data_IF_469549152376
#
_entry.id   IF_469549152376
#
_cell.length_a   1.000
_cell.length_b   1.000
_cell.length_c   1.000
_cell.angle_alpha   90.00
_cell.angle_beta   90.00
_cell.angle_gamma   90.00
#
_symmetry.space_group_name_H-M   'P 1'
#
loop_
_entity.id
_entity.type
_entity.pdbx_description
1 polymer ?
#
# COMPACT_ATOMS: atom_id res chain seq x y z
N UNK A 1 -4.43 -22.04 14.04
CA UNK A 1 -5.20 -21.70 12.72
C UNK A 1 -4.31 -20.07 12.58
N UNK A 2 -3.14 -20.66 11.76
CA UNK A 2 -2.04 -19.39 11.43
C UNK A 2 -2.98 -18.37 10.73
N UNK A 3 -2.73 -17.24 11.04
CA UNK A 3 -4.07 -16.05 10.85
C UNK A 3 -2.90 -15.16 9.87
N UNK A 4 -3.35 -15.12 8.51
CA UNK A 4 -2.64 -14.32 7.72
C UNK A 4 -2.24 -13.18 7.50
N UNK A 5 -1.42 -11.92 6.89
CA UNK A 5 -1.16 -10.61 7.38
C UNK A 5 -1.98 -9.85 6.85
N UNK A 6 -2.08 -8.63 7.27
CA UNK A 6 -2.71 -7.49 6.27
C UNK A 6 -1.63 -6.54 5.59
N UNK A 7 -1.96 -6.50 4.44
CA UNK A 7 -1.10 -5.53 3.34
C UNK A 7 -1.49 -4.24 3.30
N UNK A 8 -0.19 -3.47 3.91
CA UNK A 8 0.00 -2.07 3.04
C UNK A 8 0.23 -1.95 1.47
N UNK A 9 0.02 -2.00 0.46
CA UNK A 9 0.49 -1.40 -0.86
C UNK A 9 1.21 0.00 -0.94
N UNK A 10 2.70 0.42 -0.78
CA UNK A 10 2.43 1.56 -0.65
C UNK A 10 3.73 2.57 -1.57
N UNK A 11 2.65 3.57 -2.45
CA UNK A 11 3.32 4.48 -2.63
C UNK A 11 4.21 5.04 -2.36
N UNK A 12 5.34 5.92 -2.09
CA UNK A 12 6.00 7.05 -1.74
C UNK A 12 5.72 8.23 -1.93
N UNK A 13 5.99 8.57 -3.43
CA UNK A 13 5.39 9.98 -4.19
C UNK A 13 4.42 10.19 -3.83
N UNK A 14 4.10 11.14 -3.50
CA UNK A 14 2.25 11.96 -3.96
C UNK A 14 1.47 11.39 -2.25
N UNK A 15 2.22 10.36 -1.39
CA UNK A 15 1.54 9.55 -0.60
C UNK A 15 2.18 10.05 0.89
N UNK A 16 3.73 9.82 0.83
CA UNK A 16 4.43 9.88 2.00
C UNK A 16 5.55 11.12 1.93
N UNK A 17 5.80 11.44 0.77
CA UNK A 17 6.23 12.06 0.17
C UNK A 17 5.45 13.09 -0.79
N UNK A 18 4.88 14.22 -0.30
CA UNK A 18 3.65 14.92 -1.02
C UNK A 18 4.69 15.99 -2.03
N UNK A 19 4.20 16.13 -3.37
CA UNK A 19 5.05 16.83 -4.08
C UNK A 19 5.10 18.57 -3.74
N UNK A 20 4.43 19.15 -2.73
CA UNK A 20 4.25 20.63 -2.39
C UNK A 20 5.07 20.28 -1.29
N UNK A 21 5.84 19.63 -0.39
CA UNK A 21 6.34 19.24 0.87
C UNK A 21 7.66 18.41 0.94
N UNK A 22 8.24 18.43 2.22
CA UNK A 22 9.25 17.43 1.87
C UNK A 22 9.17 16.18 1.73
N UNK A 23 10.45 15.33 1.01
CA UNK A 23 9.94 13.97 1.17
C UNK A 23 9.94 13.48 2.67
N UNK A 24 9.30 12.49 2.95
CA UNK A 24 9.04 11.70 3.99
C UNK A 24 9.13 12.28 5.12
N UNK A 25 8.31 13.46 4.94
CA UNK A 25 8.08 14.12 5.72
C UNK A 25 7.40 13.80 7.46
N UNK A 26 7.93 14.77 8.61
CA UNK A 26 7.65 13.50 9.96
C UNK A 26 5.58 13.54 9.83
N UNK A 27 5.53 14.45 9.53
CA UNK A 27 3.81 14.18 9.72
C UNK A 27 2.83 12.98 9.01
N UNK A 28 3.74 12.84 7.75
CA UNK A 28 3.22 12.05 6.62
C UNK A 28 3.80 10.34 7.17
N UNK A 29 5.10 10.70 7.80
CA UNK A 29 5.48 9.50 8.45
C UNK A 29 4.42 8.22 9.63
N UNK A 30 4.24 9.87 10.21
CA UNK A 30 3.35 9.85 11.34
C UNK A 30 2.47 9.25 11.43
N UNK A 31 1.44 9.36 10.06
CA UNK A 31 0.12 8.92 9.65
C UNK A 31 0.30 7.45 8.92
N UNK A 32 1.37 7.22 7.77
CA UNK A 32 1.87 5.68 8.08
C UNK A 32 1.75 5.05 9.39
N UNK A 33 2.71 5.65 10.09
CA UNK A 33 2.71 4.61 11.34
C UNK A 33 1.78 4.29 12.24
N UNK A 34 0.87 5.24 12.19
CA UNK A 34 -0.84 4.80 12.84
C UNK A 34 -1.40 3.93 12.03
N UNK A 35 -1.65 3.82 10.59
CA UNK A 35 -1.89 3.00 10.26
C UNK A 35 -1.28 1.86 10.38
N UNK A 36 -0.04 1.31 9.88
CA UNK A 36 0.28 0.56 10.22
C UNK A 36 0.47 -0.43 11.62
N UNK A 37 0.62 0.74 12.74
CA UNK A 37 0.48 -0.02 14.09
C UNK A 37 -0.65 -0.09 14.43
N UNK A 38 -1.74 0.73 14.21
CA UNK A 38 -3.28 0.14 14.56
C UNK A 38 -3.77 -1.18 13.73
N UNK A 39 -3.06 -1.28 12.97
CA UNK A 39 -4.37 -2.42 11.65
C UNK A 39 -3.60 -3.40 11.87
N UNK A 40 -2.01 -3.69 12.54
CA UNK A 40 -0.73 -4.66 12.54
C UNK A 40 -0.60 -5.16 11.09
N UNK A 41 -0.84 -3.84 10.17
CA UNK A 41 -0.31 -4.14 8.69
C UNK A 41 1.37 -4.88 8.57
N UNK A 42 1.61 -5.23 7.44
CA UNK A 42 3.09 -5.23 6.92
C UNK A 42 2.91 -4.39 5.65
N UNK A 43 3.94 -3.39 5.33
CA UNK A 43 4.28 -3.18 4.11
C UNK A 43 4.74 -3.42 2.13
N UNK A 44 4.17 -3.77 1.52
CA UNK A 44 4.86 -4.34 0.47
C UNK A 44 5.10 -2.79 -0.47
N UNK A 45 6.13 -2.48 -0.72
CA UNK A 45 6.65 -1.36 -1.59
C UNK A 45 6.30 -1.68 -3.16
N UNK A 46 5.25 -0.81 -3.17
CA UNK A 46 4.25 -0.76 -4.76
C UNK A 46 4.38 0.40 -4.97
N UNK A 47 5.91 1.00 -5.35
CA UNK A 47 6.34 2.46 -5.47
C UNK A 47 7.65 2.97 -6.45
N UNK A 48 7.63 3.41 -7.56
CA UNK A 48 9.29 3.97 -8.33
C UNK A 48 10.32 2.98 -7.85
N UNK A 49 10.19 3.90 -6.61
CA UNK A 49 11.53 3.73 -5.78
C UNK A 49 12.09 2.21 -5.71
N UNK A 50 10.74 1.08 -5.87
CA UNK A 50 11.44 -0.39 -5.86
C UNK A 50 12.06 -1.00 -6.88
N UNK A 51 12.04 -0.18 -7.97
CA UNK A 51 13.10 -0.53 -8.86
C UNK A 51 14.46 -0.41 -8.63
N UNK A 52 15.22 0.73 -8.01
CA UNK A 52 16.81 0.50 -7.61
C UNK A 52 17.24 0.50 -6.55
N UNK A 53 18.15 -0.10 -6.13
CA UNK A 53 18.54 -0.52 -4.91
C UNK A 53 18.75 0.48 -4.06
N UNK A 54 19.39 1.54 -4.52
CA UNK A 54 19.32 3.07 -4.02
C UNK A 54 18.03 3.22 -3.21
N UNK A 55 16.87 3.23 -3.67
CA UNK A 55 15.71 3.97 -3.39
C UNK A 55 14.75 2.77 -2.76
N UNK A 56 15.22 1.46 -2.31
CA UNK A 56 14.50 0.57 -1.40
C UNK A 56 15.26 1.10 -0.46
N UNK A 57 16.37 0.99 -0.02
CA UNK A 57 17.64 1.24 0.85
C UNK A 57 16.97 3.03 1.12
N UNK A 58 16.90 3.71 1.11
CA UNK A 58 16.34 5.48 1.21
C UNK A 58 14.82 4.73 1.63
N UNK A 59 14.23 4.59 1.17
CA UNK A 59 12.61 4.24 1.95
C UNK A 59 12.82 3.31 3.31
N UNK A 60 13.48 1.92 2.80
CA UNK A 60 13.76 1.68 4.49
C UNK A 60 14.67 2.15 5.43
N UNK A 61 15.21 2.84 5.16
CA UNK A 61 16.14 4.02 6.17
C UNK A 61 14.92 5.08 6.73
N UNK A 62 14.17 5.54 6.28
CA UNK A 62 13.21 6.49 6.61
C UNK A 62 11.56 5.76 7.69
N UNK A 63 11.33 4.40 6.81
CA UNK A 63 10.52 4.02 7.72
C UNK A 63 11.01 3.75 9.04
N UNK A 64 12.21 2.88 9.21
CA UNK A 64 13.15 2.57 10.13
C UNK A 64 13.34 3.79 11.33
N UNK A 65 13.68 4.68 10.68
CA UNK A 65 14.14 6.22 11.16
C UNK A 65 12.91 6.59 11.87
N UNK A 66 11.68 6.34 11.75
CA UNK A 66 10.21 7.20 12.14
C UNK A 66 9.75 5.84 12.85
N UNK A 67 10.23 5.09 13.33
CA UNK A 67 9.65 3.95 14.04
C UNK A 67 8.84 2.63 13.34
N UNK A 68 8.56 2.43 12.34
CA UNK A 68 8.29 1.93 11.18
C UNK A 68 9.13 0.53 11.12
N UNK A 69 8.78 -0.54 10.71
CA UNK A 69 9.22 -1.60 10.45
C UNK A 69 9.58 -1.69 8.93
N UNK A 70 10.75 -2.21 8.59
CA UNK A 70 10.75 -2.43 6.77
C UNK A 70 9.69 -2.86 6.37
N UNK A 71 9.43 -2.89 5.05
CA UNK A 71 9.05 -3.47 4.06
C UNK A 71 9.46 -5.18 4.06
N UNK A 72 8.27 -6.00 3.76
CA UNK A 72 8.61 -7.32 4.25
C UNK A 72 8.85 -7.95 2.27
N UNK A 73 8.47 -7.10 1.37
CA UNK A 73 8.96 -7.45 0.09
C UNK A 73 8.49 -6.47 -0.81
N UNK A 74 8.55 -6.48 -2.29
CA UNK A 74 8.08 -5.61 -3.53
C UNK A 74 7.69 -5.84 -4.09
N UNK A 75 6.35 -5.37 -4.73
CA UNK A 75 5.62 -5.68 -5.99
C UNK A 75 6.56 -5.88 -6.88
N UNK A 76 6.18 -6.80 -8.17
CA UNK A 76 6.64 -6.65 -9.48
C UNK A 76 6.94 -5.23 -10.60
N UNK A 77 8.14 -5.05 -11.17
CA UNK A 77 7.69 -4.17 -11.92
C UNK A 77 7.10 -5.16 -13.83
N UNK A 78 6.31 -4.43 -13.99
CA UNK A 78 5.51 -5.34 -14.94
C UNK A 78 5.47 -4.08 -16.32
N UNK A 79 6.33 -3.96 -17.17
CA UNK A 79 6.13 -3.22 -18.68
C UNK A 79 5.32 -3.13 -18.87
N UNK A 80 4.79 -2.15 -19.38
CA UNK A 80 3.58 -1.35 -19.81
C UNK A 80 1.86 -2.28 -19.10
N UNK A 81 1.87 -2.54 -17.91
CA UNK A 81 1.27 -2.58 -17.23
C UNK A 81 0.94 -1.27 -16.20
N UNK A 82 -0.18 -1.47 -15.88
CA UNK A 82 -0.51 -0.29 -14.71
C UNK A 82 -0.43 -1.13 -13.15
N UNK A 83 -0.07 -0.04 -11.83
CA UNK A 83 0.99 -0.51 -11.05
C UNK A 83 -0.11 -1.99 -9.82
N UNK A 84 -1.97 -1.58 -10.02
CA UNK A 84 -2.87 -1.93 -9.57
C UNK A 84 -2.88 -4.20 -10.23
N UNK A 85 -2.00 -4.19 -11.55
CA UNK A 85 -1.51 -5.27 -12.08
C UNK A 85 -0.34 -6.01 -11.31
N UNK A 86 0.60 -5.30 -10.96
CA UNK A 86 1.49 -5.34 -10.47
C UNK A 86 1.38 -6.14 -8.61
N UNK A 87 0.26 -5.42 -8.24
CA UNK A 87 -0.60 -5.49 -6.95
C UNK A 87 -1.05 -6.98 -6.75
N UNK A 88 -1.73 -7.01 -7.71
CA UNK A 88 -2.79 -8.49 -7.89
C UNK A 88 -1.63 -9.63 -8.59
N UNK A 89 -1.12 -9.53 -9.05
CA UNK A 89 0.44 -10.17 -9.65
C UNK A 89 0.80 -10.40 -8.03
N UNK A 90 1.17 -9.53 -7.26
CA UNK A 90 2.09 -9.98 -6.22
C UNK A 90 0.99 -10.44 -5.32
N UNK A 91 -0.11 -10.62 -5.24
CA UNK A 91 -0.79 -11.56 -4.29
C UNK A 91 -0.99 -12.93 -4.56
N UNK A 92 -1.32 -12.96 -5.68
CA UNK A 92 -1.04 -14.23 -6.44
C UNK A 92 -0.02 -14.87 -6.39
N UNK A 93 1.39 -14.45 -6.56
CA UNK A 93 2.23 -15.18 -6.38
C UNK A 93 2.14 -15.32 -4.82
N UNK A 94 2.03 -14.83 -3.95
CA UNK A 94 2.06 -14.79 -2.38
C UNK A 94 0.80 -15.50 -1.81
N UNK A 95 0.09 -16.27 -2.60
CA UNK A 95 -1.00 -16.83 -1.86
C UNK A 95 -0.99 -17.93 -0.63
N UNK A 96 0.61 -18.44 -0.67
CA UNK A 96 1.21 -19.25 0.74
C UNK A 96 0.48 -18.18 1.89
N UNK A 97 0.69 -16.90 1.58
CA UNK A 97 0.77 -15.89 3.25
C UNK A 97 -0.51 -15.80 3.76
N UNK A 98 -1.74 -16.12 2.99
CA UNK A 98 -3.41 -16.47 3.02
C UNK A 98 -3.60 -14.70 3.67
N UNK A 99 -2.94 -13.61 2.84
CA UNK A 99 -3.73 -12.17 3.33
C UNK A 99 -5.23 -11.46 3.80
N UNK A 100 -5.35 -11.25 4.63
CA UNK A 100 -6.40 -11.31 5.37
C UNK A 100 -7.22 -10.30 4.64
N UNK A 101 -6.42 -9.21 4.31
CA UNK A 101 -7.03 -7.88 3.91
C UNK A 101 -5.74 -6.93 3.23
N UNK A 102 -5.86 -6.47 2.46
CA UNK A 102 -4.95 -5.23 1.98
C UNK A 102 -5.43 -3.98 1.40
N UNK A 103 -4.72 -3.18 1.95
CA UNK A 103 -5.04 -1.45 1.37
C UNK A 103 -3.71 -1.41 0.33
N UNK A 104 -4.09 -0.82 -0.94
CA UNK A 104 -2.96 0.42 -1.49
C UNK A 104 -3.20 1.93 -1.43
N UNK A 105 -2.55 2.60 -0.78
CA UNK A 105 -2.40 3.81 -0.46
C UNK A 105 -1.24 4.21 -2.10
N UNK A 106 -1.92 5.43 -2.52
CA UNK A 106 -1.20 5.64 -4.03
C UNK A 106 -1.94 7.25 -4.76
N UNK A 107 -0.96 7.85 -5.07
CA UNK A 107 -1.52 9.44 -5.55
C UNK A 107 -2.02 9.06 -7.05
N UNK A 108 -2.15 7.84 -7.40
CA UNK A 108 -2.34 7.48 -8.83
C UNK A 108 -4.11 6.91 -8.18
N UNK A 109 -5.12 7.16 -9.50
CA UNK A 109 -6.11 6.50 -9.12
C UNK A 109 -6.32 4.90 -9.43
N UNK A 110 -5.92 4.04 -8.36
CA UNK A 110 -5.54 2.86 -9.14
C UNK A 110 -6.57 2.01 -9.20
N UNK A 111 -8.46 2.41 -8.80
CA UNK A 111 -9.73 1.89 -8.97
C UNK A 111 -10.20 2.29 -10.22
N UNK A 112 -9.77 3.18 -11.28
CA UNK A 112 -9.83 3.66 -12.37
C UNK A 112 -8.87 2.38 -13.31
N UNK A 113 -7.86 2.14 -12.69
CA UNK A 113 -7.17 1.71 -13.80
C UNK A 113 -7.06 0.13 -13.69
N UNK A 114 -8.40 -0.35 -11.85
CA UNK A 114 -8.24 -2.01 -12.14
C UNK A 114 -9.16 -2.70 -13.16
N UNK A 115 -8.80 -4.01 -13.35
CA UNK A 115 -10.07 -4.63 -13.93
C UNK A 115 -11.15 -5.05 -13.35
N UNK A 116 -11.33 -4.75 -12.23
CA UNK A 116 -12.29 -5.21 -11.22
C UNK A 116 -12.51 -4.11 -9.98
N UNK A 117 -13.27 -2.56 -10.67
CA UNK A 117 -13.48 -1.45 -10.07
C UNK A 117 -13.68 -1.57 -8.59
N UNK A 118 -14.69 -2.29 -8.90
CA UNK A 118 -15.72 -2.43 -7.45
C UNK A 118 -15.05 -3.03 -6.26
N UNK A 119 -14.56 -3.90 -6.99
CA UNK A 119 -13.33 -4.70 -5.59
C UNK A 119 -11.99 -3.89 -5.48
N UNK A 120 -11.30 -2.99 -6.30
CA UNK A 120 -10.35 -2.62 -5.77
C UNK A 120 -10.66 -1.18 -5.15
N UNK A 121 -12.28 0.02 -5.32
CA UNK A 121 -12.43 0.68 -4.70
C UNK A 121 -12.49 0.44 -3.21
N UNK A 122 -12.83 -0.86 -2.85
CA UNK A 122 -12.80 -1.32 -1.33
C UNK A 122 -11.34 -1.71 -0.47
N UNK A 123 -10.02 -1.18 -1.24
CA UNK A 123 -9.23 -1.54 -1.24
C UNK A 123 -7.99 -0.84 -1.55
N UNK A 124 -8.56 0.61 -1.91
CA UNK A 124 -7.59 1.68 -2.31
C UNK A 124 -8.03 2.95 -1.59
N UNK A 125 -7.04 3.68 -1.50
CA UNK A 125 -7.42 5.15 -0.98
C UNK A 125 -5.99 5.78 -2.18
N UNK A 126 -6.72 6.70 -2.79
CA UNK A 126 -6.30 7.85 -3.79
C UNK A 126 -5.82 8.82 -2.91
N UNK A 127 -4.70 9.44 -2.42
CA UNK A 127 -4.56 10.85 -1.99
C UNK A 127 -4.36 11.87 -3.28
N UNK A 128 -4.02 13.00 -2.91
CA UNK A 128 -4.04 14.34 -3.56
C UNK A 128 -2.40 13.91 -3.87
N UNK A 129 -1.77 13.60 -4.61
CA UNK A 129 -0.58 14.10 -4.81
C UNK A 129 0.44 15.52 -4.12
N UNK A 130 -0.47 16.44 -4.60
CA UNK A 130 0.14 17.85 -3.27
C UNK A 130 -0.26 17.63 -1.79
N UNK A 131 -1.00 17.60 -1.59
CA UNK A 131 -1.08 17.65 -0.01
C UNK A 131 -0.35 15.95 0.42
N UNK A 132 -0.56 14.98 -0.02
CA UNK A 132 -0.07 13.48 0.73
C UNK A 132 -0.96 12.91 1.33
N UNK A 133 -1.12 11.91 2.46
CA UNK A 133 -1.64 11.40 3.34
C UNK A 133 -2.31 12.38 4.49
N UNK A 134 -3.63 12.56 4.46
CA UNK A 134 -4.73 12.79 5.53
C UNK A 134 -4.97 12.52 6.66
N UNK A 135 -5.35 12.91 7.70
CA UNK A 135 -5.66 12.21 8.87
C UNK A 135 -7.34 11.26 8.61
N UNK A 136 -7.95 11.97 7.53
CA UNK A 136 -8.96 11.71 6.99
C UNK A 136 -8.63 9.83 6.63
N UNK A 137 -7.91 10.12 5.51
CA UNK A 137 -7.16 9.15 4.76
C UNK A 137 -6.33 7.62 5.89
N UNK A 138 -6.00 8.35 6.97
CA UNK A 138 -5.84 7.61 8.04
C UNK A 138 -6.60 6.87 8.79
N UNK A 139 -7.90 7.66 8.78
CA UNK A 139 -9.08 6.88 9.70
C UNK A 139 -9.83 6.13 8.57
N UNK A 140 -9.97 6.00 7.20
CA UNK A 140 -10.36 5.69 6.15
C UNK A 140 -9.64 3.75 6.01
N UNK A 141 -8.09 4.07 6.22
CA UNK A 141 -7.07 3.09 5.69
C UNK A 141 -7.21 2.15 7.14
N UNK A 142 -7.86 2.72 8.19
CA UNK A 142 -7.36 1.92 9.51
C UNK A 142 -9.08 0.76 9.51
N UNK A 143 -10.19 1.39 8.57
CA UNK A 143 -11.28 0.74 8.62
C UNK A 143 -11.56 -0.17 7.53
N UNK A 144 -10.84 0.04 6.21
CA UNK A 144 -10.75 -0.58 5.03
C UNK A 144 -10.00 -2.04 5.45
N UNK A 145 -8.76 -1.63 6.55
CA UNK A 145 -8.07 -3.07 7.26
C UNK A 145 -7.96 -3.85 8.20
N UNK A 146 -9.53 -3.26 9.00
CA UNK A 146 -10.20 -3.79 10.01
C UNK A 146 -11.12 -4.47 9.95
N UNK A 147 -11.65 -4.27 8.32
CA UNK A 147 -12.80 -5.18 7.68
C UNK A 147 -12.13 -6.84 7.75
N UNK A 148 -13.10 -7.60 8.26
CA UNK A 148 -12.68 -9.09 7.99
C UNK A 148 -13.38 -9.58 6.56
N UNK A 149 -14.28 -8.98 6.05
CA UNK A 149 -14.87 -9.57 4.82
C UNK A 149 -14.85 -9.00 3.40
N UNK A 150 -13.47 -8.19 3.54
CA UNK A 150 -13.16 -7.31 2.11
C UNK A 150 -12.70 -8.44 1.64
N UNK A 151 -11.70 -9.44 1.62
CA UNK A 151 -11.48 -10.36 0.71
C UNK A 151 -12.12 -11.36 0.94
N UNK A 152 -12.77 -11.42 -0.58
CA UNK A 152 -13.28 -13.09 -1.10
C UNK A 152 -12.53 -13.88 -1.78
N UNK A 153 -12.07 -14.76 -2.46
CA UNK A 153 -11.31 -15.46 -2.84
C UNK A 153 -11.64 -15.71 -4.16
N UNK A 154 -13.11 -15.94 -4.15
CA UNK A 154 -13.55 -15.63 -5.54
C UNK A 154 -13.41 -14.37 -6.42
N UNK A 155 -13.16 -13.24 -5.64
CA UNK A 155 -12.94 -11.88 -6.08
C UNK A 155 -11.95 -11.53 -6.67
N UNK A 156 -10.78 -12.17 -6.42
CA UNK A 156 -9.29 -11.92 -6.85
C UNK A 156 -9.01 -12.88 -8.32
N UNK A 157 -9.72 -14.58 -8.19
CA UNK A 157 -9.92 -15.00 -9.58
C UNK A 157 -10.54 -14.98 -10.54
N UNK A 158 -11.31 -13.88 -10.47
CA UNK A 158 -12.14 -13.37 -11.42
C UNK A 158 -11.71 -12.53 -12.48
N UNK A 159 -10.52 -11.99 -12.32
CA UNK A 159 -9.69 -10.50 -13.30
C UNK A 159 -9.01 -11.31 -14.59
#
# INVERSE_FOLDING_TARGET
MSSGPKIVFLDCDGVISPFSGPMFSKVHMQRLKKIVDTAQAKIVLSSSWRTSEFGRKEVKKQLIANGISSFIDCTPSISNRPRVVEILTWLENHENLNVKNFLALDDINLTALAPNKTFFAKHSITTNGLTGLTDQDVAKAIEILSDRNNINKKSINNT
#
